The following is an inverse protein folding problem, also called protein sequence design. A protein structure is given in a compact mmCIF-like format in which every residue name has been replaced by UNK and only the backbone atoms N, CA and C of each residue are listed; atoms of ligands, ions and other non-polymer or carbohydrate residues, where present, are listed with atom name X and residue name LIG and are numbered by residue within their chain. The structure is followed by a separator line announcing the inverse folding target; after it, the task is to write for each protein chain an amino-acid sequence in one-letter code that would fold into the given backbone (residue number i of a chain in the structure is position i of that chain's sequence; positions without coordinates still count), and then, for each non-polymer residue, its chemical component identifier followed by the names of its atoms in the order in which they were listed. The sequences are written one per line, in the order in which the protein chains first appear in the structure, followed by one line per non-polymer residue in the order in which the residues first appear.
data_IF_659971447751
#
_entry.id   IF_659971447751
#
_cell.length_a   1.000
_cell.length_b   1.000
_cell.length_c   1.000
_cell.angle_alpha   90.00
_cell.angle_beta   90.00
_cell.angle_gamma   90.00
#
_symmetry.space_group_name_H-M   'P 1'
#
loop_
_entity.id
_entity.type
_entity.pdbx_description
1 polymer ?
#
# COMPACT_ATOMS: atom_id res chain seq x y z
N UNK A 1 -6.69 19.51 -6.18
CA UNK A 1 -6.56 19.83 -4.92
C UNK A 1 -7.69 20.28 -4.10
N UNK A 2 -8.00 20.34 -2.87
CA UNK A 2 -8.75 20.92 -2.37
C UNK A 2 -8.47 21.94 -1.58
N UNK A 3 -8.53 22.95 -1.62
CA UNK A 3 -8.98 24.22 -0.39
C UNK A 3 -9.65 24.07 0.38
N UNK A 4 -9.18 23.16 1.47
CA UNK A 4 -10.13 22.88 2.77
C UNK A 4 -10.28 24.39 3.51
N UNK A 5 -11.77 24.02 3.97
CA UNK A 5 -12.49 25.18 4.65
C UNK A 5 -12.06 25.66 5.98
N UNK A 6 -11.51 24.19 6.59
CA UNK A 6 -10.96 24.05 7.54
C UNK A 6 -9.51 24.49 7.79
N UNK A 7 -9.02 25.35 8.58
CA UNK A 7 -7.62 26.01 8.99
C UNK A 7 -7.26 24.59 9.73
N UNK A 8 -6.15 24.34 9.79
CA UNK A 8 -5.51 23.08 11.15
C UNK A 8 -5.51 24.02 12.28
N UNK A 9 -4.81 24.97 12.03
CA UNK A 9 -4.30 26.46 13.30
C UNK A 9 -5.36 26.70 13.70
N UNK A 10 -6.74 26.65 13.23
CA UNK A 10 -8.06 27.29 14.06
C UNK A 10 -9.03 25.91 14.50
N UNK A 11 -8.27 25.04 14.25
CA UNK A 11 -9.71 23.76 14.16
C UNK A 11 -10.01 23.52 15.65
N UNK A 12 -9.22 24.18 16.90
CA UNK A 12 -9.90 24.14 18.56
C UNK A 12 -10.88 24.69 18.56
N UNK A 13 -11.12 26.01 17.55
CA UNK A 13 -12.02 27.01 17.89
C UNK A 13 -13.61 26.61 17.24
N UNK A 14 -13.56 25.44 16.18
CA UNK A 14 -14.58 25.18 16.05
C UNK A 14 -15.23 24.59 16.98
N UNK A 15 -16.75 24.82 16.80
CA UNK A 15 -17.87 23.82 17.28
C UNK A 15 -18.29 22.44 16.80
N UNK A 16 -18.06 21.42 17.07
CA UNK A 16 -18.23 20.12 16.21
C UNK A 16 -19.37 20.45 15.17
N UNK A 17 -20.66 20.78 15.31
CA UNK A 17 -21.77 20.60 13.99
C UNK A 17 -20.78 21.46 12.66
N UNK A 18 -20.10 22.47 13.16
CA UNK A 18 -19.41 23.42 11.93
C UNK A 18 -18.65 22.78 11.60
N UNK A 19 -17.66 21.82 12.28
CA UNK A 19 -16.58 21.44 11.42
C UNK A 19 -17.43 20.37 10.49
N UNK A 20 -18.57 19.80 11.14
CA UNK A 20 -18.49 18.38 10.48
C UNK A 20 -19.35 18.62 8.93
N UNK A 21 -20.00 19.91 9.11
CA UNK A 21 -20.44 20.62 7.82
C UNK A 21 -19.35 21.27 6.96
N UNK A 22 -18.29 21.85 7.65
CA UNK A 22 -17.13 21.95 6.85
C UNK A 22 -15.74 20.49 6.22
N UNK A 23 -16.00 19.99 6.73
CA UNK A 23 -15.56 18.75 6.57
C UNK A 23 -16.86 17.75 5.26
N UNK A 24 -18.37 17.65 5.42
CA UNK A 24 -18.59 17.19 4.20
C UNK A 24 -18.28 18.17 3.45
N UNK A 25 -18.52 19.78 3.43
CA UNK A 25 -17.96 20.25 2.02
C UNK A 25 -16.80 20.12 1.59
N UNK A 26 -15.33 19.99 2.02
CA UNK A 26 -14.58 19.67 1.61
C UNK A 26 -14.34 18.30 1.19
N UNK A 27 -15.16 16.93 1.22
CA UNK A 27 -15.59 15.59 0.37
C UNK A 27 -16.52 16.28 -0.61
N UNK A 28 -17.54 17.11 -0.52
CA UNK A 28 -18.43 17.22 -1.98
C UNK A 28 -17.31 17.67 -3.04
N UNK A 29 -16.44 18.69 -2.74
CA UNK A 29 -15.25 19.61 -3.30
C UNK A 29 -14.53 18.40 -3.69
N UNK A 30 -14.11 17.48 -2.78
CA UNK A 30 -13.30 16.03 -3.45
C UNK A 30 -13.55 15.88 -4.55
N UNK A 31 -14.72 15.57 -4.86
CA UNK A 31 -15.87 14.93 -5.41
C UNK A 31 -16.47 15.46 -7.15
N UNK A 32 -16.81 16.77 -6.79
CA UNK A 32 -17.05 17.68 -7.74
C UNK A 32 -15.51 18.02 -8.73
N UNK A 33 -14.16 17.62 -7.89
CA UNK A 33 -13.08 18.26 -8.75
C UNK A 33 -12.54 16.81 -9.23
N UNK A 34 -13.22 15.51 -8.96
CA UNK A 34 -12.75 13.93 -9.72
C UNK A 34 -10.86 13.94 -8.77
N UNK A 35 -11.28 14.14 -8.24
CA UNK A 35 -9.51 14.03 -7.16
C UNK A 35 -9.68 12.54 -6.56
N UNK A 36 -8.99 11.55 -7.03
CA UNK A 36 -8.83 10.09 -6.51
C UNK A 36 -7.97 10.24 -4.92
N UNK A 37 -7.85 11.13 -4.55
CA UNK A 37 -7.21 11.33 -3.41
C UNK A 37 -5.90 12.16 -2.80
N UNK A 38 -6.43 12.61 -1.92
CA UNK A 38 -5.80 13.71 -1.20
C UNK A 38 -5.38 13.99 0.32
N UNK A 39 -4.07 13.97 0.89
CA UNK A 39 -3.57 14.35 1.79
C UNK A 39 -4.35 14.75 3.02
N UNK A 40 -4.02 13.72 4.07
CA UNK A 40 -5.42 13.59 5.32
C UNK A 40 -4.34 13.74 6.73
N UNK A 41 -4.65 14.37 7.62
CA UNK A 41 -4.01 14.20 9.05
C UNK A 41 -5.40 14.28 10.14
N UNK A 42 -5.18 13.13 10.81
CA UNK A 42 -5.81 12.55 12.01
C UNK A 42 -5.41 12.70 13.17
N UNK A 43 -6.79 13.37 14.10
CA UNK A 43 -6.55 13.50 15.54
C UNK A 43 -7.67 12.39 16.01
N UNK A 44 -7.07 11.82 17.23
CA UNK A 44 -7.94 10.19 17.36
C UNK A 44 -8.94 11.48 18.37
N UNK A 45 -8.56 12.03 19.55
CA UNK A 45 -9.31 12.57 20.70
C UNK A 45 -8.83 14.41 20.40
N UNK A 46 -9.92 15.01 20.11
CA UNK A 46 -9.74 16.18 19.23
C UNK A 46 -11.36 16.48 20.48
N UNK A 47 -10.91 17.47 21.61
CA UNK A 47 -11.65 18.82 22.02
C UNK A 47 -12.00 20.18 21.61
N UNK A 48 -13.20 19.96 20.83
CA UNK A 48 -13.51 21.10 20.32
C UNK A 48 -14.15 21.98 21.02
N UNK A 49 -14.28 23.34 20.70
CA UNK A 49 -14.71 24.15 21.25
C UNK A 49 -16.15 24.36 21.85
N UNK A 50 -17.15 23.50 22.04
CA UNK A 50 -18.37 23.09 22.55
C UNK A 50 -17.67 21.92 23.51
N UNK A 51 -16.46 21.78 24.10
CA UNK A 51 -16.63 20.71 24.86
C UNK A 51 -16.06 19.25 24.66
N UNK A 52 -17.19 18.87 23.22
CA UNK A 52 -17.51 17.74 22.79
C UNK A 52 -16.03 16.98 22.55
N UNK A 53 -15.53 15.24 22.90
CA UNK A 53 -14.08 15.36 22.15
C UNK A 53 -15.31 14.27 20.88
N UNK A 54 -14.33 14.53 19.87
CA UNK A 54 -14.19 14.21 18.92
C UNK A 54 -12.61 13.43 17.53
N UNK A 55 -13.36 12.37 16.72
CA UNK A 55 -12.10 12.54 15.95
C UNK A 55 -11.77 14.02 15.13
N UNK A 56 -10.74 14.03 15.04
CA UNK A 56 -10.69 15.45 14.02
C UNK A 56 -9.92 14.88 12.43
N UNK A 57 -10.57 14.94 11.96
CA UNK A 57 -9.99 14.68 10.41
C UNK A 57 -9.99 16.38 9.10
N UNK A 58 -8.52 15.98 8.63
CA UNK A 58 -7.83 17.18 8.30
C UNK A 58 -7.43 16.70 6.52
N UNK A 59 -8.30 17.51 5.63
CA UNK A 59 -7.92 17.03 3.73
C UNK A 59 -7.30 18.39 3.79
N UNK A 60 -6.42 18.25 2.75
CA UNK A 60 -5.66 19.55 2.13
C UNK A 60 -4.48 19.42 1.63
N UNK A 61 -3.80 20.51 1.43
CA UNK A 61 -2.50 20.92 1.23
C UNK A 61 -1.57 20.21 1.42
N UNK A 62 -0.60 19.05 1.08
CA UNK A 62 0.70 18.00 1.83
C UNK A 62 1.59 19.22 2.43
N UNK A 63 1.73 20.45 2.04
CA UNK A 63 2.86 21.17 2.54
C UNK A 63 2.28 21.80 3.79
N UNK A 64 0.66 21.84 4.20
CA UNK A 64 -0.05 22.66 5.43
C UNK A 64 -0.17 21.71 6.13
N UNK A 65 -0.42 20.39 5.87
CA UNK A 65 -0.85 19.09 6.81
C UNK A 65 0.56 18.71 7.25
N UNK A 66 1.91 18.69 6.28
CA UNK A 66 2.60 18.24 7.28
C UNK A 66 3.68 19.32 7.90
N UNK A 67 3.10 20.92 8.09
CA UNK A 67 3.52 21.67 8.83
C UNK A 67 2.91 21.52 9.88
N UNK A 68 1.26 21.36 10.00
CA UNK A 68 0.19 20.80 11.09
C UNK A 68 1.28 19.71 11.75
N UNK A 69 1.10 18.79 11.30
CA UNK A 69 1.64 17.90 11.61
C UNK A 69 3.18 17.57 12.61
N UNK A 70 3.83 18.43 12.01
CA UNK A 70 5.17 18.80 13.03
C UNK A 70 4.96 19.27 13.96
N UNK A 71 3.75 20.31 13.71
CA UNK A 71 3.41 21.08 15.30
C UNK A 71 2.63 20.48 16.64
N UNK A 72 2.01 18.92 15.83
CA UNK A 72 1.67 17.88 16.54
C UNK A 72 2.33 16.72 16.77
N UNK A 73 3.70 16.88 16.56
CA UNK A 73 5.06 16.28 17.19
C UNK A 73 5.97 16.59 18.20
N UNK A 74 5.45 18.40 18.29
CA UNK A 74 6.66 19.22 18.68
C UNK A 74 5.36 19.34 20.47
N UNK A 75 4.25 19.38 20.61
CA UNK A 75 3.37 19.60 21.24
C UNK A 75 3.80 17.73 22.21
N UNK A 76 4.28 17.91 23.72
CA UNK A 76 4.72 17.42 24.39
C UNK A 76 3.42 16.44 24.98
N UNK A 77 2.06 17.04 24.86
CA UNK A 77 1.23 15.99 25.34
C UNK A 77 0.42 15.58 24.16
N UNK A 78 0.42 15.94 23.43
CA UNK A 78 0.05 15.20 22.57
C UNK A 78 0.53 13.87 21.74
N UNK A 79 2.37 14.22 21.91
CA UNK A 79 3.56 13.15 22.22
C UNK A 79 3.43 12.14 22.74
N UNK A 80 3.21 12.88 24.32
CA UNK A 80 2.28 11.25 25.25
C UNK A 80 1.08 10.51 24.77
N UNK A 81 0.28 11.13 24.22
CA UNK A 81 -1.16 10.54 23.77
C UNK A 81 -0.80 9.19 22.27
N UNK A 82 0.43 9.95 21.80
CA UNK A 82 0.23 9.43 20.49
C UNK A 82 -1.15 8.93 19.63
N UNK A 83 -1.84 10.14 19.33
CA UNK A 83 -3.14 9.59 19.26
C UNK A 83 -3.02 10.47 17.63
N UNK A 84 -2.68 11.02 16.79
CA UNK A 84 -2.58 11.66 15.51
C UNK A 84 -1.95 11.31 14.40
N UNK A 85 -2.02 11.02 13.10
CA UNK A 85 -1.72 10.04 12.27
C UNK A 85 -1.46 10.85 10.84
N UNK A 86 -0.80 11.11 9.89
CA UNK A 86 -0.79 11.39 8.67
C UNK A 86 -0.91 10.55 7.39
N UNK A 87 -1.03 10.99 6.42
CA UNK A 87 -1.46 9.70 5.31
C UNK A 87 -1.82 10.55 4.13
N UNK A 88 -2.70 9.57 3.08
CA UNK A 88 -3.71 9.76 2.34
C UNK A 88 -5.05 9.38 2.80
N UNK A 89 -6.17 10.05 1.71
CA UNK A 89 -7.33 9.60 1.75
C UNK A 89 -7.36 9.26 0.49
N UNK A 90 -8.18 8.42 0.21
CA UNK A 90 -8.28 7.95 -1.32
C UNK A 90 -10.54 8.31 -0.69
N UNK A 91 -11.20 8.54 -2.18
CA UNK A 91 -12.32 8.45 -2.31
C UNK A 91 -12.96 7.56 -3.55
N UNK A 92 -14.27 6.94 -3.38
CA UNK A 92 -14.68 5.92 -4.24
C UNK A 92 -16.02 6.57 -4.14
N UNK A 93 -16.40 6.21 -5.36
CA UNK A 93 -18.03 6.17 -5.66
C UNK A 93 -18.37 5.16 -5.81
N UNK A 94 -19.63 4.96 -4.76
CA UNK A 94 -20.34 3.95 -4.96
C UNK A 94 -21.55 3.66 -5.75
N UNK A 95 -22.10 2.29 -5.51
CA UNK A 95 -23.27 2.22 -6.77
C UNK A 95 -24.59 2.76 -7.10
N UNK A 96 -24.58 3.62 -5.64
CA UNK A 96 -25.78 4.53 -5.44
C UNK A 96 -25.56 5.97 -5.60
N UNK A 97 -23.97 6.19 -5.97
CA UNK A 97 -23.78 7.67 -6.29
C UNK A 97 -23.25 8.26 -4.83
N UNK A 98 -23.28 7.16 -4.14
CA UNK A 98 -22.73 7.87 -2.47
C UNK A 98 -21.12 8.02 -2.79
N UNK A 99 -20.13 8.99 -1.75
CA UNK A 99 -18.67 8.74 -1.57
C UNK A 99 -18.42 8.03 -0.53
N UNK A 100 -17.92 6.90 -0.61
CA UNK A 100 -16.66 6.07 0.45
C UNK A 100 -15.64 6.95 0.16
N UNK A 101 -15.06 6.96 1.75
CA UNK A 101 -13.58 7.38 1.71
C UNK A 101 -12.84 6.32 2.62
N UNK A 102 -11.53 5.62 2.15
CA UNK A 102 -10.49 4.96 2.84
C UNK A 102 -9.23 5.91 2.88
N UNK A 103 -9.09 5.58 4.08
CA UNK A 103 -7.46 6.54 4.50
C UNK A 103 -6.26 5.51 5.22
N UNK A 104 -5.13 5.71 4.00
CA UNK A 104 -4.30 4.95 4.56
C UNK A 104 -2.98 6.05 4.99
N UNK A 105 -2.85 5.74 6.30
CA UNK A 105 -2.29 6.03 7.30
C UNK A 105 -0.53 6.01 7.87
N UNK A 106 0.48 6.88 7.98
CA UNK A 106 1.60 6.60 7.93
C UNK A 106 2.22 7.53 9.43
N UNK A 107 2.38 7.13 10.43
CA UNK A 107 2.28 8.01 11.73
C UNK A 107 2.70 7.57 12.78
N UNK A 108 3.51 8.37 13.78
CA UNK A 108 3.71 7.84 15.32
C UNK A 108 2.29 7.52 15.92
N UNK A 109 1.08 7.96 15.91
CA UNK A 109 -0.25 7.62 16.35
C UNK A 109 -0.89 5.96 16.30
N UNK A 110 -0.70 5.54 17.62
CA UNK A 110 -0.96 3.96 17.77
C UNK A 110 -2.69 4.19 17.22
N UNK A 111 -3.14 4.07 16.06
CA UNK A 111 -4.64 4.06 15.35
C UNK A 111 -5.26 2.91 15.96
N UNK A 112 -4.69 1.88 16.76
CA UNK A 112 -4.99 0.82 17.66
C UNK A 112 -5.61 1.01 18.68
N UNK A 113 -5.18 2.65 19.70
CA UNK A 113 -5.40 3.18 20.26
C UNK A 113 -6.93 4.04 20.43
N UNK A 114 -7.17 3.92 18.86
CA UNK A 114 -8.73 5.05 18.73
C UNK A 114 -9.21 4.12 19.11
N UNK A 115 -10.27 4.66 20.62
CA UNK A 115 -10.99 4.18 21.22
C UNK A 115 -12.41 3.72 20.24
N UNK A 116 -13.27 2.98 21.02
CA UNK A 116 -14.01 1.85 20.23
C UNK A 116 -15.41 3.06 19.68
N UNK A 117 -15.20 4.34 20.06
CA UNK A 117 -15.92 5.42 19.87
C UNK A 117 -15.64 6.40 18.06
N UNK A 118 -14.19 6.44 18.26
CA UNK A 118 -13.81 6.80 17.01
C UNK A 118 -14.13 6.62 15.52
N UNK A 119 -14.65 5.23 15.49
CA UNK A 119 -15.09 4.67 14.85
C UNK A 119 -17.00 5.22 14.73
N UNK A 120 -17.57 4.79 15.69
CA UNK A 120 -18.71 5.36 16.01
C UNK A 120 -18.84 6.90 15.35
N UNK A 121 -17.89 8.37 15.53
CA UNK A 121 -17.46 9.32 15.44
C UNK A 121 -17.41 9.72 13.76
N UNK A 122 -17.02 9.09 13.37
CA UNK A 122 -16.49 8.92 11.69
C UNK A 122 -17.78 8.67 11.03
N UNK A 123 -18.79 7.36 11.09
CA UNK A 123 -19.93 7.04 11.17
C UNK A 123 -21.15 8.50 10.98
N UNK A 124 -21.18 9.40 12.13
CA UNK A 124 -21.62 10.60 12.79
C UNK A 124 -21.19 11.72 11.17
N UNK A 125 -20.39 11.51 10.22
CA UNK A 125 -20.25 12.66 9.71
C UNK A 125 -20.96 12.12 7.82
N UNK A 126 -21.62 11.48 7.84
CA UNK A 126 -22.78 10.86 6.85
C UNK A 126 -21.68 10.55 5.40
N UNK A 127 -20.81 9.69 5.81
CA UNK A 127 -19.30 9.64 5.07
C UNK A 127 -19.41 8.13 5.36
N UNK A 128 -19.89 7.09 4.14
CA UNK A 128 -19.29 5.68 4.77
C UNK A 128 -18.07 5.55 4.57
N UNK A 129 -17.24 5.26 5.44
CA UNK A 129 -15.63 4.63 5.99
C UNK A 129 -15.82 3.17 5.55
N UNK A 130 -15.55 2.99 4.79
CA UNK A 130 -15.04 1.90 4.14
C UNK A 130 -14.27 1.27 4.89
N UNK A 131 -12.98 1.81 5.13
CA UNK A 131 -11.68 1.43 5.46
C UNK A 131 -10.80 2.45 6.34
N UNK A 132 -10.37 2.50 7.34
CA UNK A 132 -9.04 3.14 7.65
C UNK A 132 -8.02 1.64 7.90
N UNK A 133 -6.98 2.42 7.51
CA UNK A 133 -5.74 1.50 6.55
C UNK A 133 -4.71 2.17 7.21
N UNK A 134 -4.34 1.49 7.97
CA UNK A 134 -3.34 1.23 9.32
C UNK A 134 -1.69 0.47 9.06
N UNK A 135 -0.39 1.16 8.91
CA UNK A 135 0.80 0.94 9.17
C UNK A 135 1.43 0.02 8.72
N UNK A 136 2.45 -0.39 8.62
CA UNK A 136 3.41 -1.72 7.93
C UNK A 136 2.75 -2.83 8.25
N UNK A 137 1.54 -3.09 7.04
CA UNK A 137 0.74 -4.32 6.98
C UNK A 137 1.46 -5.13 6.63
N UNK A 138 2.76 -5.26 6.42
CA UNK A 138 3.96 -6.37 6.14
C UNK A 138 3.40 -7.51 6.81
N UNK A 139 3.52 -7.39 8.28
CA UNK A 139 3.03 -8.56 9.17
C UNK A 139 1.67 -8.99 8.73
N UNK A 140 0.95 -8.51 8.87
CA UNK A 140 -0.55 -8.66 8.94
C UNK A 140 -0.59 -9.68 7.35
N UNK A 141 -0.46 -9.12 6.70
CA UNK A 141 -0.20 -9.88 5.01
C UNK A 141 0.46 -10.74 4.81
N UNK A 142 1.61 -10.83 5.45
CA UNK A 142 2.26 -11.84 5.39
C UNK A 142 2.17 -13.15 6.61
N UNK A 143 1.38 -13.19 7.63
CA UNK A 143 0.74 -14.03 8.25
C UNK A 143 -0.67 -14.78 7.65
N UNK A 144 -1.35 -13.82 6.89
CA UNK A 144 -2.19 -13.58 5.51
C UNK A 144 -1.85 -15.05 4.08
N UNK A 145 -0.16 -14.75 3.55
CA UNK A 145 -0.33 -15.20 3.32
C UNK A 145 0.57 -16.65 3.31
N UNK A 146 0.84 -16.75 4.68
CA UNK A 146 1.63 -18.35 5.65
C UNK A 146 0.48 -18.93 5.55
N UNK A 147 -0.84 -17.99 5.81
CA UNK A 147 -2.05 -19.15 5.82
C UNK A 147 -2.85 -19.76 5.33
N UNK A 148 -2.77 -19.27 3.70
CA UNK A 148 -3.01 -19.34 2.96
C UNK A 148 -2.64 -20.58 1.98
N UNK A 149 -1.05 -20.55 2.39
CA UNK A 149 -0.27 -21.33 2.03
C UNK A 149 0.24 -22.78 2.60
N UNK A 150 -1.00 -23.04 4.48
CA UNK A 150 -0.79 -24.10 4.70
C UNK A 150 -1.97 -25.15 3.86
N UNK A 151 -3.23 -24.20 3.76
CA UNK A 151 -4.10 -24.71 3.06
C UNK A 151 -4.05 -25.00 1.21
N UNK A 152 -2.80 -24.63 1.10
CA UNK A 152 -2.64 -24.52 -0.56
C UNK A 152 -2.83 -25.92 -1.35
N UNK A 153 -3.66 -26.14 -2.61
CA UNK A 153 -3.72 -27.44 -3.54
C UNK A 153 -1.87 -27.79 -3.67
N UNK A 154 -2.16 -29.04 -4.38
CA UNK A 154 -1.11 -29.62 -4.90
C UNK A 154 -0.38 -28.59 -6.06
N UNK A 155 -1.28 -28.31 -7.07
CA UNK A 155 -1.11 -27.66 -7.91
C UNK A 155 -0.49 -26.49 -7.93
N UNK A 156 -0.98 -25.44 -7.02
CA UNK A 156 -0.35 -24.49 -6.46
C UNK A 156 1.25 -24.35 -5.67
N UNK A 157 1.14 -25.53 -4.41
CA UNK A 157 2.86 -25.78 -4.28
C UNK A 157 3.71 -25.43 -5.35
N UNK A 158 3.40 -26.12 -5.83
CA UNK A 158 4.39 -26.85 -7.73
C UNK A 158 4.44 -25.49 -8.46
N UNK A 159 3.64 -24.40 -8.46
CA UNK A 159 3.66 -22.84 -8.88
C UNK A 159 5.12 -21.69 -7.85
N UNK A 160 4.62 -22.61 -6.18
CA UNK A 160 5.22 -21.94 -5.50
C UNK A 160 6.35 -22.58 -5.56
N UNK A 161 7.59 -23.68 -5.76
CA UNK A 161 8.33 -24.10 -6.18
C UNK A 161 8.93 -23.58 -7.66
N UNK A 162 8.28 -23.40 -8.20
CA UNK A 162 8.56 -22.80 -9.65
C UNK A 162 9.18 -20.88 -8.98
N UNK A 163 8.56 -20.63 -8.35
CA UNK A 163 8.14 -18.90 -8.00
C UNK A 163 9.20 -18.84 -7.03
N UNK A 164 9.89 -20.08 -6.44
CA UNK A 164 11.06 -20.01 -5.24
C UNK A 164 12.04 -20.13 -6.34
N UNK A 165 12.56 -20.72 -7.38
CA UNK A 165 13.61 -20.59 -8.38
C UNK A 165 13.59 -19.38 -9.19
N UNK A 166 12.42 -18.59 -9.47
CA UNK A 166 12.41 -17.63 -10.14
C UNK A 166 12.95 -16.72 -9.32
N UNK A 167 12.89 -16.71 -8.01
CA UNK A 167 13.40 -15.71 -6.93
C UNK A 167 14.76 -15.57 -6.89
N UNK A 168 15.13 -17.43 -7.14
CA UNK A 168 17.10 -17.41 -6.89
C UNK A 168 17.45 -16.49 -8.48
N UNK A 169 16.72 -16.73 -9.48
CA UNK A 169 17.57 -16.50 -10.39
C UNK A 169 17.57 -15.02 -10.49
N UNK A 170 16.56 -14.15 -10.06
CA UNK A 170 16.57 -12.59 -10.19
C UNK A 170 17.44 -12.25 -8.86
N UNK A 171 17.79 -13.03 -7.77
CA UNK A 171 19.02 -12.26 -7.12
C UNK A 171 20.23 -12.69 -7.94
N UNK A 172 20.83 -13.69 -8.65
CA UNK A 172 21.81 -13.49 -9.26
C UNK A 172 21.69 -13.00 -10.37
N UNK A 173 20.86 -12.46 -10.95
CA UNK A 173 20.95 -11.67 -11.88
C UNK A 173 21.63 -10.34 -12.09
N UNK A 174 21.22 -9.95 -10.54
CA UNK A 174 21.50 -8.06 -10.05
C UNK A 174 22.64 -8.18 -9.47
N UNK A 175 23.33 -9.35 -9.28
CA UNK A 175 24.82 -9.28 -8.67
C UNK A 175 25.79 -9.00 -9.82
N UNK A 176 25.64 -9.18 -11.34
CA UNK A 176 26.24 -9.01 -12.26
C UNK A 176 26.17 -7.18 -12.57
N UNK A 177 24.75 -6.59 -11.91
CA UNK A 177 24.30 -5.10 -11.96
C UNK A 177 24.91 -4.31 -11.12
N UNK A 178 25.05 -4.84 -9.93
CA UNK A 178 25.17 -4.54 -8.91
C UNK A 178 26.60 -4.05 -8.43
N UNK A 179 28.07 -5.43 -9.10
CA UNK A 179 29.14 -4.60 -9.34
C UNK A 179 29.67 -3.43 -9.71
N UNK A 180 29.06 -2.73 -10.84
CA UNK A 180 29.28 -1.44 -11.32
C UNK A 180 28.47 -0.63 -10.75
N UNK A 181 27.74 -0.80 -9.59
CA UNK A 181 26.80 0.46 -9.08
C UNK A 181 27.76 1.29 -7.92
N UNK A 182 27.30 2.62 -7.49
CA UNK A 182 28.07 2.64 -6.33
C UNK A 182 26.82 2.05 -5.29
N UNK A 183 27.32 1.98 -4.00
CA UNK A 183 26.73 1.61 -3.06
C UNK A 183 25.43 2.59 -2.41
N UNK A 184 25.82 4.08 -2.48
CA UNK A 184 24.92 5.11 -2.64
C UNK A 184 23.77 4.96 -3.49
N UNK A 185 23.52 4.62 -4.99
CA UNK A 185 22.51 4.79 -5.74
C UNK A 185 21.80 2.92 -5.64
N UNK A 186 22.28 2.49 -5.23
CA UNK A 186 21.72 0.89 -4.55
C UNK A 186 20.58 1.06 -3.60
N UNK A 187 21.14 2.19 -2.42
CA UNK A 187 20.15 2.47 -1.39
C UNK A 187 19.09 3.34 -1.79
N UNK A 188 19.42 4.46 -2.91
CA UNK A 188 18.61 5.35 -3.44
C UNK A 188 17.34 4.25 -4.33
N UNK A 189 17.43 3.27 -4.99
CA UNK A 189 17.14 2.56 -5.43
C UNK A 189 15.99 2.02 -4.80
N UNK A 190 16.63 1.29 -3.36
CA UNK A 190 15.94 0.30 -2.76
C UNK A 190 14.99 1.67 -1.90
N UNK A 191 14.96 2.72 -1.58
CA UNK A 191 14.72 3.60 -0.86
C UNK A 191 13.46 3.91 -1.54
N UNK A 192 13.26 3.97 -2.81
CA UNK A 192 12.60 4.15 -4.21
C UNK A 192 11.32 2.97 -4.53
N UNK A 193 12.04 1.80 -4.51
CA UNK A 193 11.16 0.68 -4.44
C UNK A 193 10.07 0.14 -2.96
N UNK A 194 10.95 0.36 -2.18
CA UNK A 194 10.46 0.21 -0.99
C UNK A 194 9.09 1.40 -0.71
N UNK A 195 9.22 2.29 -1.16
CA UNK A 195 8.17 3.27 -0.94
C UNK A 195 7.11 3.21 -2.12
N UNK A 196 7.16 2.83 -2.83
CA UNK A 196 6.84 1.73 -3.97
C UNK A 196 5.36 0.63 -3.47
N UNK A 197 6.42 -0.03 -3.08
CA UNK A 197 6.25 -1.65 -2.44
C UNK A 197 4.93 -1.22 -1.49
N UNK A 198 4.85 -0.36 -0.49
CA UNK A 198 3.97 -0.18 0.72
C UNK A 198 2.39 0.34 -0.32
N UNK A 199 2.34 0.78 -1.45
CA UNK A 199 1.28 0.69 -2.18
C UNK A 199 0.80 -1.15 -2.57
N UNK A 200 1.81 -1.70 -3.10
CA UNK A 200 1.44 -2.92 -3.08
C UNK A 200 0.92 -3.40 -1.88
N UNK A 201 1.74 -3.67 -0.78
CA UNK A 201 0.89 -4.05 0.36
C UNK A 201 -0.18 -3.99 0.27
N UNK A 202 -1.12 -2.57 0.65
CA UNK A 202 -2.11 -1.94 0.62
C UNK A 202 -3.23 -2.54 0.28
N UNK A 203 -2.20 -3.19 -1.53
CA UNK A 203 -3.58 -4.09 -2.72
C UNK A 203 -3.73 -5.61 -2.03
N UNK A 204 -2.66 -6.09 -1.49
CA UNK A 204 -2.46 -7.12 -1.01
C UNK A 204 -3.44 -7.36 0.36
N UNK A 205 -3.46 -6.49 1.16
CA UNK A 205 -4.44 -6.70 2.15
C UNK A 205 -6.10 -5.99 2.01
N UNK A 206 -6.02 -5.59 0.87
CA UNK A 206 -7.42 -5.29 0.25
C UNK A 206 -8.03 -6.49 -0.56
N UNK A 207 -6.87 -7.36 -1.19
CA UNK A 207 -7.20 -8.74 -1.52
C UNK A 207 -8.57 -10.00 -0.90
N UNK A 208 -8.66 -9.52 0.65
CA UNK A 208 -9.20 -10.37 1.57
C UNK A 208 -10.67 -9.93 1.35
N UNK A 209 -10.87 -8.90 1.44
CA UNK A 209 -12.27 -8.09 1.47
C UNK A 209 -12.70 -7.48 -0.11
N UNK A 210 -11.86 -7.35 -0.96
CA UNK A 210 -12.15 -6.98 -2.15
C UNK A 210 -11.70 -7.75 -3.33
N UNK A 211 -12.11 -8.10 -4.37
CA UNK A 211 -11.44 -8.63 -5.62
C UNK A 211 -10.36 -7.10 -6.16
N UNK A 212 -9.17 -7.71 -6.02
CA UNK A 212 -7.71 -6.80 -6.80
C UNK A 212 -7.69 -7.34 -7.94
N UNK A 213 -7.50 -6.86 -8.86
CA UNK A 213 -7.01 -7.35 -10.51
C UNK A 213 -5.51 -6.40 -10.24
N UNK A 214 -4.72 -7.18 -10.25
CA UNK A 214 -3.17 -7.27 -10.11
C UNK A 214 -2.56 -6.57 -11.19
N UNK A 215 -1.73 -5.97 -11.72
CA UNK A 215 -1.77 -5.49 -12.89
C UNK A 215 0.22 -5.86 -13.09
N UNK A 216 0.36 -5.74 -14.78
CA UNK A 216 1.80 -6.41 -14.57
C UNK A 216 2.95 -5.26 -14.15
N UNK A 217 2.25 -3.53 -13.77
CA UNK A 217 3.00 -2.98 -13.03
C UNK A 217 3.12 -3.30 -11.93
N UNK A 218 1.83 -3.70 -11.27
CA UNK A 218 2.01 -4.03 -9.77
C UNK A 218 2.85 -4.94 -9.24
N UNK A 219 2.98 -6.17 -10.15
CA UNK A 219 4.24 -7.45 -10.22
C UNK A 219 5.78 -7.18 -10.04
N UNK A 220 5.62 -5.89 -10.93
CA UNK A 220 6.94 -5.24 -11.19
C UNK A 220 7.43 -4.00 -9.69
N UNK A 221 7.01 -3.67 -9.69
CA UNK A 221 6.98 -3.24 -8.21
C UNK A 221 7.18 -3.36 -7.39
N UNK A 222 7.10 -4.78 -6.82
CA UNK A 222 6.71 -5.71 -5.72
C UNK A 222 8.39 -6.17 -6.34
N UNK A 223 8.53 -6.73 -7.40
CA UNK A 223 9.86 -7.36 -7.76
C UNK A 223 11.22 -6.18 -7.90
N UNK A 224 11.17 -5.18 -8.04
CA UNK A 224 11.78 -3.89 -8.43
C UNK A 224 11.81 -3.90 -6.08
N UNK A 225 11.46 -4.16 -5.49
CA UNK A 225 11.44 -3.86 -4.69
C UNK A 225 12.30 -5.03 -3.60
N UNK A 226 11.90 -6.52 -3.82
CA UNK A 226 12.61 -7.46 -3.36
C UNK A 226 14.05 -7.49 -3.59
N UNK A 227 13.93 -7.38 -5.14
CA UNK A 227 15.91 -7.16 -5.99
C UNK A 227 16.20 -5.68 -5.38
N UNK A 228 15.33 -4.89 -5.21
CA UNK A 228 16.44 -3.72 -4.08
C UNK A 228 16.70 -4.16 -2.84
N UNK A 229 15.83 -5.40 -2.22
CA UNK A 229 16.69 -5.61 -1.14
C UNK A 229 17.48 -6.78 -0.95
N UNK A 230 17.73 -7.62 -1.82
CA UNK A 230 18.71 -8.42 -2.42
C UNK A 230 19.79 -7.63 -2.47
N UNK A 231 19.70 -6.31 -3.70
CA UNK A 231 21.33 -5.93 -4.26
C UNK A 231 21.73 -4.78 -3.05
N UNK A 232 21.06 -4.69 -2.04
CA UNK A 232 21.34 -3.62 -0.83
C UNK A 232 22.00 -4.21 0.16
N UNK A 233 22.04 -5.65 0.37
CA UNK A 233 22.35 -6.61 1.34
C UNK A 233 23.84 -6.87 1.04
N UNK A 234 23.44 -7.27 -0.46
CA UNK A 234 24.93 -8.49 -1.43
C UNK A 234 26.11 -6.87 -1.36
N UNK A 235 25.41 -5.51 -2.05
CA UNK A 235 26.51 -4.81 -2.38
C UNK A 235 27.23 -4.19 -0.53
N UNK A 236 26.50 -4.36 0.36
CA UNK A 236 27.20 -3.67 1.47
C UNK A 236 27.84 -4.77 2.22
N UNK A 237 27.69 -5.82 2.35
CA UNK A 237 28.29 -7.20 1.91
C UNK A 237 29.90 -7.63 1.56
N UNK A 238 29.99 -7.38 0.16
CA UNK A 238 31.07 -6.71 -0.79
C UNK A 238 31.88 -5.61 -0.23
N UNK A 239 31.33 -4.54 0.43
CA UNK A 239 32.26 -3.32 0.31
C UNK A 239 32.37 -3.69 1.98
N UNK A 240 31.99 -4.45 3.24
CA UNK A 240 32.76 -4.77 4.05
C UNK A 240 33.60 -6.38 3.94
N UNK A 241 33.27 -7.26 3.22
CA UNK A 241 34.46 -7.93 2.99
C UNK A 241 35.55 -7.50 2.14
N UNK A 242 35.48 -6.15 1.93
CA UNK A 242 36.60 -5.22 0.83
C UNK A 242 37.45 -4.61 1.94
N UNK A 243 37.08 -4.89 3.13
CA UNK A 243 37.91 -3.99 4.19
C UNK A 243 37.34 -2.39 3.95
N UNK A 244 36.19 -1.90 3.55
CA UNK A 244 35.96 -0.33 3.75
C UNK A 244 34.74 -0.28 4.18
N UNK A 245 34.45 -0.95 5.46
CA UNK A 245 33.73 -0.53 6.22
C UNK A 245 32.98 0.83 6.69
N UNK A 246 34.53 1.80 6.58
CA UNK A 246 34.85 3.04 7.27
C UNK A 246 34.40 3.64 5.70
N UNK A 247 34.22 3.65 4.84
CA UNK A 247 33.52 4.71 3.65
C UNK A 247 32.24 4.54 3.80
N UNK A 248 31.33 3.54 4.79
CA UNK A 248 29.85 3.59 4.42
C UNK A 248 29.15 4.86 5.29
N UNK A 249 28.36 5.70 4.55
CA UNK A 249 27.48 6.63 5.30
C UNK A 249 26.28 6.10 6.24
N UNK A 250 26.21 6.68 7.26
CA UNK A 250 25.32 6.27 8.41
C UNK A 250 23.91 5.66 8.21
N UNK A 251 23.36 6.51 7.06
CA UNK A 251 22.28 6.37 6.25
C UNK A 251 22.34 4.99 5.67
N UNK A 252 23.22 4.69 5.09
CA UNK A 252 23.46 3.27 4.38
C UNK A 252 23.25 2.01 5.47
N UNK A 253 23.79 2.57 6.73
CA UNK A 253 23.87 1.12 7.65
C UNK A 253 22.46 1.06 8.43
N UNK A 254 21.89 2.55 8.13
CA UNK A 254 20.30 2.62 9.61
C UNK A 254 19.66 1.61 8.22
N UNK A 255 19.57 1.70 6.79
CA UNK A 255 18.81 1.37 5.72
C UNK A 255 19.16 -0.17 6.00
N UNK A 256 20.41 -1.13 5.88
CA UNK A 256 20.79 -2.34 5.91
C UNK A 256 20.36 -2.80 7.07
N UNK A 257 19.96 -2.24 8.39
CA UNK A 257 20.23 -2.83 9.55
C UNK A 257 18.48 -2.64 9.84
N UNK A 258 17.63 -1.80 8.95
CA UNK A 258 16.19 -1.90 8.95
C UNK A 258 16.03 -3.40 8.06
N UNK A 259 16.92 -3.53 7.05
CA UNK A 259 16.83 -5.07 6.31
C UNK A 259 16.72 -5.75 6.89
N UNK A 260 17.77 -6.26 7.86
CA UNK A 260 18.46 -7.18 7.89
C UNK A 260 17.36 -7.11 9.59
N UNK A 261 17.09 -6.50 10.42
CA UNK A 261 16.69 -6.47 11.82
C UNK A 261 14.64 -6.84 11.53
N UNK A 262 14.26 -6.54 10.21
CA UNK A 262 13.01 -6.49 10.25
C UNK A 262 12.57 -7.88 9.05
N UNK A 263 13.87 -8.28 8.66
CA UNK A 263 13.61 -9.39 7.73
C UNK A 263 13.64 -9.25 6.59
N UNK A 264 13.36 -8.31 6.17
CA UNK A 264 12.89 -7.45 4.53
C UNK A 264 12.78 -8.53 3.53
N UNK A 265 13.96 -9.16 3.25
CA UNK A 265 14.28 -9.96 2.14
C UNK A 265 13.17 -11.02 2.00
N UNK A 266 13.09 -11.82 2.82
CA UNK A 266 11.85 -13.10 3.17
C UNK A 266 10.48 -12.13 2.64
N UNK A 267 10.75 -11.23 3.58
CA UNK A 267 8.94 -11.05 3.53
C UNK A 267 8.45 -10.41 2.16
N UNK A 268 9.47 -9.40 1.69
CA UNK A 268 9.08 -8.87 0.02
C UNK A 268 9.63 -10.01 -1.25
N UNK A 269 9.93 -10.98 -0.53
CA UNK A 269 10.38 -12.35 -1.65
C UNK A 269 8.50 -12.59 -1.41
N UNK A 270 8.27 -13.17 0.00
CA UNK A 270 6.45 -13.68 -0.10
C UNK A 270 5.70 -12.57 -1.00
N UNK A 271 6.07 -11.69 -0.93
CA UNK A 271 4.37 -10.65 -1.08
C UNK A 271 4.78 -10.44 -2.78
N UNK A 272 5.95 -10.49 -3.92
CA UNK A 272 6.61 -11.05 -4.69
C UNK A 272 5.52 -11.76 -5.15
N UNK A 273 5.94 -13.36 -4.70
CA UNK A 273 5.42 -14.34 -4.86
C UNK A 273 4.18 -14.76 -5.49
N UNK A 274 3.22 -13.95 -4.16
CA UNK A 274 1.51 -13.82 -3.74
C UNK A 274 0.75 -12.99 -5.14
N UNK A 275 1.49 -11.95 -5.16
CA UNK A 275 1.70 -10.77 -6.45
C UNK A 275 1.61 -11.41 -7.26
N UNK A 276 2.89 -11.84 -8.06
CA UNK A 276 2.98 -12.86 -9.57
C UNK A 276 2.21 -13.67 -9.86
N UNK A 277 1.62 -14.66 -8.65
CA UNK A 277 1.17 -15.74 -8.68
C UNK A 277 -0.66 -15.52 -8.50
N UNK A 278 -1.02 -14.66 -7.84
CA UNK A 278 -2.45 -13.88 -8.52
C UNK A 278 -2.84 -13.16 -9.77
N UNK A 279 -1.32 -12.21 -10.16
CA UNK A 279 -1.52 -12.02 -11.49
C UNK A 279 -1.48 -12.83 -12.49
N UNK A 280 -0.68 -14.15 -13.07
CA UNK A 280 -0.87 -15.28 -13.61
C UNK A 280 -2.20 -16.16 -13.73
N UNK A 281 -2.68 -15.72 -12.47
CA UNK A 281 -4.16 -16.83 -12.46
C UNK A 281 -5.39 -15.91 -12.92
N UNK A 282 -4.92 -14.58 -12.78
CA UNK A 282 -6.04 -13.03 -13.66
C UNK A 282 -5.84 -13.26 -14.96
N UNK A 283 -4.52 -13.55 -15.35
CA UNK A 283 -3.73 -13.17 -16.31
C UNK A 283 -3.67 -14.12 -17.56
N UNK A 284 -4.41 -15.75 -16.69
CA UNK A 284 -4.28 -17.24 -16.99
C UNK A 284 -6.00 -17.11 -17.31
N UNK A 285 -7.05 -16.12 -16.94
CA UNK A 285 -8.16 -16.25 -16.73
C UNK A 285 -8.79 -15.65 -18.28
N UNK A 286 -8.14 -14.78 -18.37
CA UNK A 286 -8.10 -14.18 -19.85
C UNK A 286 -8.04 -15.33 -20.74
N UNK A 287 -6.91 -16.49 -20.68
CA UNK A 287 -6.35 -17.17 -21.42
C UNK A 287 -7.38 -18.39 -21.48
N UNK A 288 -7.84 -18.84 -20.42
CA UNK A 288 -9.10 -19.63 -20.36
C UNK A 288 -10.35 -19.12 -21.08
N UNK A 289 -11.13 -18.12 -21.09
CA UNK A 289 -11.90 -17.60 -21.68
C UNK A 289 -11.39 -17.90 -23.09
N UNK A 290 -10.28 -17.19 -23.42
CA UNK A 290 -9.98 -17.08 -25.11
C UNK A 290 -9.89 -18.48 -25.20
N UNK A 291 -9.28 -19.57 -24.42
CA UNK A 291 -8.86 -20.65 -24.79
C UNK A 291 -10.48 -21.73 -25.09
N UNK A 292 -11.30 -21.22 -24.90
CA UNK A 292 -12.70 -21.55 -24.63
C UNK A 292 -13.22 -20.95 -26.10
N UNK A 293 -12.99 -19.99 -26.09
CA UNK A 293 -13.75 -19.32 -27.44
C UNK A 293 -12.99 -19.65 -28.34
N UNK A 294 -11.75 -20.24 -28.34
CA UNK A 294 -11.22 -20.79 -29.65
C UNK A 294 -11.69 -22.03 -29.98
N UNK A 295 -11.66 -23.55 -28.67
CA UNK A 295 -12.06 -24.21 -28.49
C UNK A 295 -13.54 -24.24 -29.75
N UNK A 296 -14.87 -23.12 -29.17
CA UNK A 296 -15.75 -23.32 -29.40
C UNK A 296 -15.37 -23.24 -31.45
N UNK A 297 -14.45 -22.22 -31.80
CA UNK A 297 -14.39 -21.41 -32.42
C UNK A 297 -13.93 -22.89 -33.57
N UNK A 298 -12.83 -24.05 -33.03
CA UNK A 298 -12.13 -24.88 -33.88
C UNK A 298 -13.41 -25.97 -33.70
N UNK A 299 -14.91 -26.20 -33.07
CA UNK A 299 -16.21 -27.12 -33.23
C UNK A 299 -16.88 -26.46 -34.02
N UNK A 300 -17.03 -25.04 -34.56
CA UNK A 300 -18.05 -24.41 -35.69
C UNK A 300 -17.25 -24.89 -36.87
N UNK A 301 -15.99 -24.25 -36.85
CA UNK A 301 -14.68 -24.42 -37.99
C UNK A 301 -14.94 -26.44 -38.44
N UNK A 302 -14.84 -27.14 -37.69
CA UNK A 302 -15.18 -28.10 -37.96
C UNK A 302 -16.91 -28.91 -38.18
N UNK A 303 -17.01 -28.28 -37.82
CA UNK A 303 -18.67 -28.40 -38.36
C UNK A 303 -18.80 -27.52 -39.75
N UNK A 304 -18.35 -26.80 -40.37
CA UNK A 304 -18.37 -26.15 -41.04
C UNK A 304 -17.92 -27.26 -42.80
N UNK A 305 -16.58 -27.62 -41.99
CA UNK A 305 -15.68 -28.44 -42.60
C UNK A 305 -15.90 -29.67 -43.65
N UNK A 306 -16.89 -30.31 -42.47
CA UNK A 306 -18.05 -31.46 -42.36
C UNK A 306 -19.32 -31.24 -43.64
N UNK A 307 -19.87 -30.27 -43.22
CA UNK A 307 -21.29 -29.48 -44.15
C UNK A 307 -20.56 -29.05 -45.83
N UNK A 308 -19.25 -28.10 -45.55
CA UNK A 308 -18.42 -28.06 -47.00
C UNK A 308 -17.53 -29.30 -47.58
N UNK A 309 -17.68 -30.11 -47.76
CA UNK A 309 -16.35 -31.05 -48.17
C UNK A 309 -15.97 -31.02 -49.43
N UNK A 310 -16.22 -29.95 -49.99
CA UNK A 310 -15.69 -29.51 -52.01
C UNK A 310 -15.35 -28.45 -51.98
N UNK A 311 -13.62 -28.51 -51.28
CA UNK A 311 -12.32 -28.08 -51.83
C UNK A 311 -11.39 -29.09 -51.66
#
# INVERSE_FOLDING_TARGET
MIKSKINPSQAKDLKWKDYVKFFQKDITLAKSKGLKQVPVVIISDFTFACGEVHALILLGKQAILNKFFKELKADPERKKMKDYAIGMCHFETEDDGSVSIKMGMNGFGKANKMQKNSKKLIQKLDVALKEIIKGDYLEEVLEDIQEESKTASDLEKKVDVKLQEDAEVLKVADDAANDIQTLLKVVESFSIANKKMQEVIGLVKLSKTETIMYTKADVAVAEDAFRGVASLLDKYEEIVAAGKENTIGPKIIVAQENIVKKDLLTKYELIWKKVKKEYTKQDGKLSDLLQSKFADLDELLAIIDQENPQK
#
